data_IF_221143284591
#
_entry.id   IF_221143284591
#
_cell.length_a   1.000
_cell.length_b   1.000
_cell.length_c   1.000
_cell.angle_alpha   90.00
_cell.angle_beta   90.00
_cell.angle_gamma   90.00
#
_symmetry.space_group_name_H-M   'P 1'
#
loop_
_entity.id
_entity.type
_entity.pdbx_description
1 polymer ?
#
# COMPACT_ATOMS: atom_id res chain seq x y z
N UNK A 1 -1.33 10.63 9.72
CA UNK A 1 -2.75 10.41 8.83
C UNK A 1 -2.31 9.36 8.04
N UNK A 2 -1.51 9.17 7.42
CA UNK A 2 -1.91 8.11 6.07
C UNK A 2 -2.17 6.41 7.14
N UNK A 3 -1.35 6.06 8.70
CA UNK A 3 -1.87 4.99 8.99
C UNK A 3 -3.50 4.60 9.21
N UNK A 4 -3.94 5.89 9.94
CA UNK A 4 -4.86 6.29 10.15
C UNK A 4 -6.16 5.93 9.21
N UNK A 5 -5.84 6.54 7.57
CA UNK A 5 -6.41 6.38 6.67
C UNK A 5 -6.46 4.86 5.88
N UNK A 6 -5.29 4.33 6.07
CA UNK A 6 -5.43 3.03 5.70
C UNK A 6 -6.18 1.77 7.25
N UNK A 7 -6.02 2.35 7.86
CA UNK A 7 -6.57 1.45 9.21
C UNK A 7 -8.59 2.00 8.60
N UNK A 8 -8.70 3.23 8.72
CA UNK A 8 -10.26 3.17 8.36
C UNK A 8 -10.74 2.59 7.15
N UNK A 9 -9.94 2.71 6.13
CA UNK A 9 -10.46 1.95 4.89
C UNK A 9 -10.69 0.57 5.19
N UNK A 10 -9.62 -0.14 5.82
CA UNK A 10 -9.46 -1.17 6.21
C UNK A 10 -10.83 -1.89 6.77
N UNK A 11 -10.90 -1.13 7.84
CA UNK A 11 -11.91 -1.27 8.61
C UNK A 11 -13.49 -1.40 7.91
N UNK A 12 -13.78 -0.34 7.32
CA UNK A 12 -15.05 0.35 6.87
C UNK A 12 -15.30 -0.71 5.49
N UNK A 13 -13.90 -1.41 4.87
CA UNK A 13 -14.50 -2.13 3.87
C UNK A 13 -14.34 -3.83 4.56
N UNK A 14 -13.89 -4.36 5.64
CA UNK A 14 -14.02 -5.35 6.26
C UNK A 14 -15.31 -5.56 6.72
N UNK A 15 -15.70 -4.59 7.42
CA UNK A 15 -17.28 -4.43 8.34
C UNK A 15 -18.45 -4.58 7.21
N UNK A 16 -18.49 -4.36 5.97
CA UNK A 16 -18.99 -4.66 4.82
C UNK A 16 -19.43 -6.09 4.34
N UNK A 17 -18.16 -6.90 4.58
CA UNK A 17 -17.56 -8.22 4.49
C UNK A 17 -18.39 -9.30 5.52
N UNK A 18 -17.99 -8.68 6.86
CA UNK A 18 -18.28 -9.40 8.37
C UNK A 18 -18.73 -8.77 8.90
N UNK A 19 -19.68 -9.14 9.61
CA UNK A 19 -20.81 -8.54 10.36
C UNK A 19 -20.19 -8.39 11.70
N UNK A 20 -20.00 -7.07 12.48
CA UNK A 20 -19.74 -6.82 13.87
C UNK A 20 -18.42 -7.13 14.45
N UNK A 21 -16.75 -7.29 13.25
CA UNK A 21 -15.62 -8.03 14.07
C UNK A 21 -15.25 -7.26 14.89
N UNK A 22 -14.65 -7.96 15.64
CA UNK A 22 -13.93 -7.09 17.11
C UNK A 22 -12.42 -6.36 16.66
N UNK A 23 -12.90 -4.85 16.94
CA UNK A 23 -11.83 -3.44 16.36
C UNK A 23 -10.32 -4.25 16.34
N UNK A 24 -10.16 -4.98 17.40
CA UNK A 24 -8.48 -5.85 17.22
C UNK A 24 -8.69 -6.38 16.10
N UNK A 25 -9.23 -6.87 15.19
CA UNK A 25 -8.74 -8.09 14.11
C UNK A 25 -8.32 -6.70 12.84
N UNK A 26 -8.84 -5.56 13.14
CA UNK A 26 -8.27 -4.48 12.16
C UNK A 26 -6.72 -4.41 12.47
N UNK A 27 -6.05 -4.07 13.61
CA UNK A 27 -4.90 -3.88 14.33
C UNK A 27 -4.23 -5.10 13.94
N UNK A 28 -4.73 -6.15 14.13
CA UNK A 28 -4.00 -7.35 13.84
C UNK A 28 -3.45 -7.77 12.23
N UNK A 29 -4.48 -7.76 11.31
CA UNK A 29 -4.47 -7.55 9.93
C UNK A 29 -3.75 -6.52 9.32
N UNK A 30 -4.60 -5.42 9.58
CA UNK A 30 -2.83 -4.21 9.01
C UNK A 30 -1.85 -4.33 9.53
N UNK A 31 -1.45 -5.36 10.73
CA UNK A 31 -0.27 -5.77 11.28
C UNK A 31 0.89 -6.21 10.31
N UNK A 32 -0.21 -7.70 10.21
CA UNK A 32 0.04 -8.42 9.50
C UNK A 32 0.70 -8.22 7.62
N UNK A 33 -0.20 -7.51 7.11
CA UNK A 33 -0.58 -6.79 5.92
C UNK A 33 0.71 -5.77 5.79
N UNK A 34 1.10 -4.78 6.51
CA UNK A 34 2.34 -4.26 6.62
C UNK A 34 3.25 -5.45 6.57
N UNK A 35 3.35 -6.21 7.59
CA UNK A 35 5.08 -7.06 7.35
C UNK A 35 4.73 -8.24 6.54
N UNK A 36 3.99 -8.20 5.76
CA UNK A 36 3.40 -8.99 3.93
C UNK A 36 4.28 -7.83 3.14
N UNK A 37 4.07 -6.50 3.00
CA UNK A 37 4.44 -5.59 2.08
C UNK A 37 6.12 -5.34 2.32
N UNK A 38 6.47 -5.80 3.41
CA UNK A 38 7.85 -5.99 3.84
C UNK A 38 8.75 -7.04 3.01
N UNK A 39 7.76 -8.43 2.54
CA UNK A 39 8.73 -9.41 2.49
C UNK A 39 8.70 -9.20 0.74
N UNK A 40 10.01 -9.98 0.38
CA UNK A 40 10.18 -10.00 -0.76
C UNK A 40 8.75 -10.66 -1.74
N UNK A 41 8.66 -9.25 -3.56
CA UNK A 41 7.33 -9.36 -3.70
C UNK A 41 7.76 -9.67 -5.23
N UNK A 42 6.54 -9.98 -6.04
CA UNK A 42 6.36 -9.83 -7.27
C UNK A 42 6.05 -7.84 -7.77
N UNK A 43 6.69 -7.41 -8.56
CA UNK A 43 5.43 -6.05 -8.86
C UNK A 43 4.42 -6.07 -8.14
N UNK A 44 4.39 -4.90 -7.49
CA UNK A 44 3.28 -4.15 -6.59
C UNK A 44 3.14 -4.73 -6.04
N UNK A 45 3.32 -5.65 -5.42
CA UNK A 45 3.57 -6.87 -3.77
C UNK A 45 2.38 -8.08 -4.28
N UNK A 46 2.24 -8.52 -6.15
CA UNK A 46 0.88 -9.18 -5.98
C UNK A 46 1.27 -10.77 -4.95
N UNK A 47 0.57 -11.01 -4.89
CA UNK A 47 -0.05 -12.82 -4.37
C UNK A 47 0.88 -12.98 -3.28
N UNK A 48 1.65 -11.92 -2.68
CA UNK A 48 2.55 -12.19 -1.14
C UNK A 48 1.61 -10.71 -0.71
N UNK A 49 0.95 -9.93 -0.82
CA UNK A 49 -0.14 -9.28 0.67
C UNK A 49 -1.17 -10.15 0.58
N UNK A 50 -1.91 -10.47 -0.78
CA UNK A 50 -3.12 -11.37 -0.87
C UNK A 50 -3.10 -12.69 0.31
N UNK A 51 -1.64 -13.37 -0.08
CA UNK A 51 -1.30 -14.47 0.88
C UNK A 51 -1.53 -14.26 1.94
N UNK A 52 -0.76 -13.41 2.48
CA UNK A 52 -0.22 -13.07 4.09
C UNK A 52 -1.80 -12.07 4.86
N UNK A 53 -2.60 -11.60 4.29
CA UNK A 53 -3.74 -10.90 4.38
C UNK A 53 -4.51 -12.67 4.85
N UNK A 54 -5.02 -13.08 3.62
CA UNK A 54 -5.57 -14.07 3.77
C UNK A 54 -5.25 -15.30 4.99
N UNK A 55 -3.82 -15.23 5.21
CA UNK A 55 -3.29 -15.93 6.01
C UNK A 55 -3.81 -15.49 7.77
N UNK A 56 -3.38 -14.13 7.88
CA UNK A 56 -4.33 -13.70 8.95
C UNK A 56 -5.49 -13.59 9.54
N UNK A 57 -6.11 -13.22 8.38
CA UNK A 57 -7.80 -13.80 8.89
C UNK A 57 -8.22 -14.99 8.87
N UNK A 58 -7.52 -16.02 8.37
CA UNK A 58 -7.77 -17.63 9.00
C UNK A 58 -7.11 -17.73 10.30
N UNK A 59 -6.31 -17.13 10.50
CA UNK A 59 -6.15 -17.20 12.41
C UNK A 59 -6.98 -16.64 12.88
N UNK A 60 -8.17 -15.64 12.37
CA UNK A 60 -9.06 -15.00 13.08
C UNK A 60 -10.00 -15.88 12.70
N UNK A 61 -10.56 -17.00 12.02
CA UNK A 61 -11.46 -18.18 11.69
C UNK A 61 -12.29 -17.42 10.24
N UNK A 62 -11.95 -16.37 9.88
CA UNK A 62 -12.74 -16.00 8.56
C UNK A 62 -12.66 -16.61 7.36
N UNK A 63 -13.56 -16.80 7.27
CA UNK A 63 -13.84 -17.56 5.72
C UNK A 63 -12.71 -17.06 4.79
N UNK A 64 -11.86 -18.19 3.65
CA UNK A 64 -10.95 -17.71 3.03
C UNK A 64 -11.42 -16.85 1.49
N UNK A 65 -12.99 -17.05 1.44
CA UNK A 65 -13.21 -16.34 0.50
C UNK A 65 -13.39 -15.04 0.93
N UNK A 66 -14.33 -14.50 1.29
CA UNK A 66 -14.25 -13.36 2.68
C UNK A 66 -12.86 -12.78 2.76
N UNK A 67 -11.65 -13.74 3.31
CA UNK A 67 -10.69 -13.12 3.54
C UNK A 67 -9.82 -12.50 2.58
N UNK A 68 -10.15 -13.36 0.81
CA UNK A 68 -9.45 -13.18 -0.47
C UNK A 68 -9.80 -11.80 -0.50
N UNK A 69 -11.59 -11.97 -0.74
CA UNK A 69 -12.51 -10.32 -0.96
C UNK A 69 -11.56 -9.44 -0.73
N UNK A 70 -11.52 -9.27 0.85
CA UNK A 70 -10.84 -7.82 1.39
C UNK A 70 -9.74 -7.64 1.09
N UNK A 71 -8.61 -8.35 1.06
CA UNK A 71 -7.24 -8.60 0.09
C UNK A 71 -7.20 -8.12 -1.10
N UNK A 72 -7.99 -8.51 -1.47
CA UNK A 72 -7.98 -8.02 -3.40
C UNK A 72 -8.71 -6.71 -3.61
N UNK A 73 -9.44 -6.40 -2.56
CA UNK A 73 -10.20 -5.04 -2.90
C UNK A 73 -9.28 -4.24 -1.94
N UNK A 74 -8.91 -4.26 -0.89
CA UNK A 74 -7.99 -2.95 -0.49
C UNK A 74 -6.47 -3.01 -1.26
N UNK A 75 -6.13 -3.66 -1.82
CA UNK A 75 -4.88 -3.61 -2.59
C UNK A 75 -5.52 -3.33 -4.13
N UNK A 76 -6.56 -3.60 -4.42
CA UNK A 76 -7.04 -3.01 -5.84
C UNK A 76 -7.25 -1.08 -5.45
N UNK A 77 -7.66 -1.21 -4.18
CA UNK A 77 -8.00 0.32 -4.25
C UNK A 77 -6.82 1.32 -4.03
N UNK A 78 -5.71 0.75 -3.10
CA UNK A 78 -4.23 1.30 -3.31
C UNK A 78 -3.88 1.56 -4.19
N UNK A 79 -3.84 0.31 -5.16
CA UNK A 79 -3.01 0.48 -6.80
C UNK A 79 -3.75 1.76 -7.24
N UNK A 80 -4.90 1.42 -7.37
CA UNK A 80 -5.53 2.71 -8.20
C UNK A 80 -5.65 4.28 -7.89
N UNK A 81 -5.88 4.44 -6.47
CA UNK A 81 -5.54 5.72 -6.49
C UNK A 81 -4.36 6.11 -6.01
N UNK A 82 -3.43 5.55 -5.99
CA UNK A 82 -1.57 5.46 -5.59
C UNK A 82 -1.20 6.27 -7.42
N UNK A 83 -1.97 5.07 -8.21
CA UNK A 83 -1.58 5.37 -9.59
C UNK A 83 -2.25 6.48 -10.06
N UNK A 84 -3.60 6.53 -9.81
CA UNK A 84 -4.24 8.22 -10.00
C UNK A 84 -3.54 9.47 -10.02
N UNK A 85 -3.38 9.48 -7.98
CA UNK A 85 -3.00 10.69 -7.97
C UNK A 85 -1.40 10.88 -8.23
N UNK A 86 -0.61 9.55 -8.11
CA UNK A 86 0.67 9.77 -9.18
C UNK A 86 0.93 10.47 -10.55
N UNK A 87 -0.31 9.87 -11.58
CA UNK A 87 0.17 10.53 -12.93
C UNK A 87 -0.63 11.80 -12.67
N UNK A 88 -1.58 12.05 -12.11
CA UNK A 88 -2.06 13.46 -11.67
C UNK A 88 -1.04 14.44 -11.14
N UNK A 89 -0.47 14.23 -10.46
CA UNK A 89 0.69 15.27 -10.05
C UNK A 89 1.78 15.22 -10.92
N UNK A 90 2.10 14.03 -11.54
CA UNK A 90 3.04 14.01 -12.87
C UNK A 90 2.59 15.04 -14.20
N UNK A 91 1.42 15.03 -14.14
CA UNK A 91 0.34 15.97 -15.45
C UNK A 91 0.68 17.21 -14.47
N UNK A 92 0.66 17.57 -13.51
CA UNK A 92 0.87 19.36 -12.90
C UNK A 92 1.84 19.48 -12.83
N UNK A 93 3.39 18.78 -13.00
CA UNK A 93 4.70 19.01 -12.38
C UNK A 93 5.24 18.34 -13.04
N UNK A 94 5.58 17.76 -14.11
CA UNK A 94 5.39 16.92 -14.87
C UNK A 94 7.61 17.65 -15.31
N UNK A 95 7.50 18.88 -16.04
CA UNK A 95 8.69 19.45 -16.18
C UNK A 95 9.58 19.72 -14.98
N UNK A 96 9.19 19.85 -13.73
CA UNK A 96 9.95 20.10 -12.97
C UNK A 96 10.79 18.67 -12.56
N UNK A 97 10.33 17.57 -12.24
CA UNK A 97 10.63 16.07 -12.42
C UNK A 97 11.42 16.10 -13.35
N UNK A 98 11.36 16.29 -14.62
CA UNK A 98 12.59 16.17 -15.62
C UNK A 98 13.35 16.79 -15.63
N UNK A 99 13.48 17.92 -15.30
CA UNK A 99 14.84 18.96 -14.72
C UNK A 99 15.71 18.48 -13.51
N UNK A 100 14.71 18.03 -12.82
CA UNK A 100 15.64 17.61 -11.14
C UNK A 100 16.51 16.38 -12.30
N UNK A 101 15.95 15.83 -13.03
CA UNK A 101 16.21 13.93 -13.23
C UNK A 101 17.34 14.69 -14.20
N UNK A 102 17.51 15.72 -15.22
CA UNK A 102 18.90 16.09 -15.78
C UNK A 102 19.57 16.49 -14.60
N UNK A 103 19.17 17.44 -13.84
CA UNK A 103 20.56 17.73 -12.81
C UNK A 103 21.44 16.67 -12.10
N UNK A 104 20.35 16.01 -11.88
CA UNK A 104 20.73 14.78 -10.83
C UNK A 104 22.06 13.64 -11.77
N UNK A 105 21.13 13.64 -12.97
CA UNK A 105 22.08 12.84 -13.65
C UNK A 105 23.67 13.52 -14.07
N UNK A 106 23.32 14.65 -14.88
CA UNK A 106 24.25 15.71 -15.36
C UNK A 106 25.25 16.49 -14.15
N UNK A 107 25.02 15.60 -12.64
CA UNK A 107 25.64 16.26 -12.07
C UNK A 107 27.44 15.92 -11.97
N UNK A 108 28.36 17.07 -12.26
CA UNK A 108 30.23 16.59 -12.43
C UNK A 108 29.89 15.88 -11.03
N UNK A 109 31.05 14.84 -10.90
CA UNK A 109 31.44 14.45 -9.78
C UNK A 109 32.51 15.26 -8.80
N UNK A 110 32.65 16.48 -9.61
CA UNK A 110 34.10 17.26 -8.89
C UNK A 110 33.26 18.85 -9.01
N UNK A 111 33.20 18.63 -7.68
CA UNK A 111 32.37 20.08 -7.00
C UNK A 111 33.15 19.98 -5.68
N UNK A 112 33.79 20.62 -5.42
CA UNK A 112 34.55 20.15 -3.28
C UNK A 112 33.12 21.03 -3.09
N UNK A 113 32.86 20.92 -1.68
CA UNK A 113 31.79 21.67 -1.41
C UNK A 113 32.60 22.90 0.10
N UNK A 114 32.61 23.87 -0.50
CA UNK A 114 32.84 25.24 -0.57
C UNK A 114 32.10 24.93 0.82
N UNK A 115 32.98 25.54 1.84
CA UNK A 115 32.82 25.47 3.25
C UNK A 115 31.51 26.47 3.18
#
# INVERSE_FOLDING_TARGET
LSWFLSFGENFVVFNSLQPQPPFWWMIFVLSAGAFGGALPSVPAGLGVFEGVMVAAFALLGVDSGIAFTHAIVIHAMAFLFTNIMGLVGLRLRGQAVVDLYHRAVNRPKNQPASR
#
